data_IF_720350649113
#
_entry.id   IF_720350649113
#
_cell.length_a   1.000
_cell.length_b   1.000
_cell.length_c   1.000
_cell.angle_alpha   90.00
_cell.angle_beta   90.00
_cell.angle_gamma   90.00
#
_symmetry.space_group_name_H-M   'P 1'
#
loop_
_entity.id
_entity.type
_entity.pdbx_description
1 polymer ?
#
# COMPACT_ATOMS: atom_id res chain seq x y z
N UNK A 1 28.64 -13.03 32.89
CA UNK A 1 28.68 -12.04 31.66
C UNK A 1 29.52 -13.13 30.60
N UNK A 2 28.74 -13.17 29.55
CA UNK A 2 29.82 -14.04 28.61
C UNK A 2 29.43 -12.67 27.07
N UNK A 3 30.90 -12.07 26.52
CA UNK A 3 31.02 -11.45 25.89
C UNK A 3 30.56 -11.88 24.40
N UNK A 4 29.50 -11.34 23.92
CA UNK A 4 28.90 -11.73 22.78
C UNK A 4 30.24 -11.78 21.38
N UNK A 5 30.09 -13.12 20.86
CA UNK A 5 30.70 -13.46 19.73
C UNK A 5 31.10 -12.35 18.26
N UNK A 6 32.25 -12.31 18.06
CA UNK A 6 32.80 -10.56 17.33
C UNK A 6 31.75 -11.05 15.95
N UNK A 7 31.10 -12.20 15.72
CA UNK A 7 29.97 -12.73 14.68
C UNK A 7 29.10 -12.24 14.76
N UNK A 8 28.35 -11.58 15.60
CA UNK A 8 27.00 -10.86 15.20
C UNK A 8 26.98 -9.35 15.22
N UNK A 9 28.10 -8.80 15.24
CA UNK A 9 28.75 -7.73 14.78
C UNK A 9 28.32 -7.28 13.19
N UNK A 10 28.15 -8.16 12.19
CA UNK A 10 28.10 -7.94 10.83
C UNK A 10 26.80 -8.72 10.30
N UNK A 11 25.37 -8.27 10.68
CA UNK A 11 24.23 -8.18 9.75
C UNK A 11 24.20 -6.88 8.77
N UNK A 12 24.98 -7.33 7.82
CA UNK A 12 24.89 -6.06 6.90
C UNK A 12 23.50 -5.63 6.21
N UNK A 13 22.86 -4.64 6.80
CA UNK A 13 21.49 -3.75 6.26
C UNK A 13 21.96 -3.82 4.78
N UNK A 14 22.02 -4.39 3.74
CA UNK A 14 22.44 -3.82 2.31
C UNK A 14 21.00 -3.06 1.55
N UNK A 15 21.27 -1.76 1.60
CA UNK A 15 20.89 -0.99 1.37
C UNK A 15 20.11 -1.14 -0.30
N UNK A 16 19.22 -1.44 -0.98
CA UNK A 16 19.28 -0.96 -2.46
C UNK A 16 18.95 0.82 -2.99
N UNK A 17 20.13 1.06 -3.60
CA UNK A 17 19.57 2.51 -4.30
C UNK A 17 18.80 3.10 -4.82
N UNK A 18 18.62 1.71 -5.59
CA UNK A 18 17.43 2.28 -6.81
C UNK A 18 16.55 1.64 -6.14
N UNK A 19 15.35 2.72 -6.49
CA UNK A 19 13.47 2.76 -6.10
C UNK A 19 13.17 1.74 -7.24
N UNK A 20 12.02 0.23 -6.62
CA UNK A 20 11.67 -0.15 -7.62
C UNK A 20 11.09 0.76 -8.84
N UNK A 21 11.58 0.04 -10.18
CA UNK A 21 10.75 0.94 -11.29
C UNK A 21 8.80 0.43 -11.68
N UNK A 22 8.37 -0.98 -11.14
CA UNK A 22 7.18 -0.86 -10.77
C UNK A 22 6.56 -0.07 -10.55
N UNK A 23 6.67 -0.12 -8.86
CA UNK A 23 5.82 0.66 -8.68
C UNK A 23 5.51 2.65 -8.73
N UNK A 24 6.08 2.60 -9.85
CA UNK A 24 6.09 4.22 -10.78
C UNK A 24 5.41 3.97 -11.54
N UNK A 25 5.40 2.49 -12.48
CA UNK A 25 4.64 2.51 -13.40
C UNK A 25 3.23 1.90 -13.08
N UNK A 26 2.92 1.74 -11.84
CA UNK A 26 1.51 1.25 -11.67
C UNK A 26 0.97 2.50 -11.04
N UNK A 27 1.96 3.57 -10.63
CA UNK A 27 1.50 5.02 -10.58
C UNK A 27 1.15 5.79 -12.04
N UNK A 28 1.94 5.62 -12.88
CA UNK A 28 0.94 6.24 -13.85
C UNK A 28 0.29 5.41 -14.34
N UNK A 29 0.33 4.55 -14.84
CA UNK A 29 -1.10 3.47 -15.45
C UNK A 29 -2.43 4.26 -14.54
N UNK A 30 -2.15 3.78 -13.13
CA UNK A 30 -3.27 4.49 -12.01
C UNK A 30 -3.83 6.26 -12.93
N UNK A 31 -3.01 6.84 -12.56
CA UNK A 31 -3.32 8.46 -13.26
C UNK A 31 -3.87 8.42 -14.30
N UNK A 32 -3.54 7.83 -15.42
CA UNK A 32 -4.01 7.27 -16.97
C UNK A 32 -5.43 6.89 -16.86
N UNK A 33 -5.52 6.04 -16.41
CA UNK A 33 -6.88 5.48 -15.94
C UNK A 33 -7.73 6.24 -15.29
N UNK A 34 -7.12 7.36 -14.38
CA UNK A 34 -8.16 8.40 -13.91
C UNK A 34 -8.32 9.56 -14.81
N UNK A 35 -7.42 9.62 -15.74
CA UNK A 35 -7.48 10.66 -16.80
C UNK A 35 -8.64 10.23 -17.44
N UNK A 36 -8.58 8.94 -18.17
CA UNK A 36 -9.31 8.73 -18.81
C UNK A 36 -11.40 8.77 -18.13
N UNK A 37 -10.99 8.65 -16.98
CA UNK A 37 -12.30 8.32 -16.38
C UNK A 37 -12.96 10.00 -15.85
N UNK A 38 -11.92 11.12 -16.08
CA UNK A 38 -12.18 11.96 -15.93
C UNK A 38 -12.56 13.08 -17.07
N UNK A 39 -12.09 12.55 -18.28
CA UNK A 39 -12.26 13.13 -19.03
C UNK A 39 -13.83 12.46 -20.06
N UNK A 40 -13.88 11.32 -19.31
CA UNK A 40 -15.42 10.81 -20.01
C UNK A 40 -16.46 11.43 -19.14
N UNK A 41 -16.41 11.71 -18.06
CA UNK A 41 -16.83 12.31 -17.52
C UNK A 41 -17.13 13.86 -17.39
N UNK A 42 -16.16 14.45 -17.66
CA UNK A 42 -16.34 15.51 -18.10
C UNK A 42 -16.65 16.13 -19.41
N UNK A 43 -16.88 15.22 -20.37
CA UNK A 43 -17.44 15.50 -21.79
C UNK A 43 -18.96 15.06 -21.73
N UNK A 44 -19.63 13.96 -20.80
CA UNK A 44 -20.94 13.64 -20.46
C UNK A 44 -21.29 15.01 -19.97
N UNK A 45 -20.49 15.84 -18.81
CA UNK A 45 -20.83 17.27 -18.20
C UNK A 45 -20.81 18.48 -19.40
N UNK A 46 -21.08 18.08 -20.24
CA UNK A 46 -20.46 19.43 -21.67
C UNK A 46 -18.93 20.07 -21.66
N UNK A 47 -18.23 20.08 -21.04
CA UNK A 47 -17.13 20.64 -21.15
C UNK A 47 -16.09 19.69 -22.13
N UNK A 48 -15.08 20.67 -22.21
CA UNK A 48 -14.76 20.29 -24.07
C UNK A 48 -12.85 20.65 -23.86
N UNK A 49 -12.03 20.69 -24.35
CA UNK A 49 -10.52 20.97 -25.05
C UNK A 49 -10.14 20.57 -23.66
N UNK A 50 -9.20 21.88 -23.30
CA UNK A 50 -8.34 22.18 -22.38
C UNK A 50 -8.89 22.10 -21.04
N UNK A 51 -10.01 23.02 -20.93
CA UNK A 51 -10.89 22.31 -19.24
C UNK A 51 -10.87 21.21 -19.07
N UNK A 52 -11.13 19.74 -19.58
CA UNK A 52 -11.06 18.35 -19.34
C UNK A 52 -9.65 18.27 -18.66
N UNK A 53 -8.21 18.60 -19.02
CA UNK A 53 -7.32 18.21 -18.31
C UNK A 53 -7.22 19.14 -17.36
N UNK A 54 -7.49 20.21 -17.08
CA UNK A 54 -7.72 20.89 -15.54
C UNK A 54 -8.79 20.59 -14.30
N UNK A 55 -9.94 19.76 -14.83
CA UNK A 55 -10.78 19.22 -14.61
C UNK A 55 -10.41 18.37 -13.62
N UNK A 56 -9.69 17.23 -14.52
CA UNK A 56 -8.61 16.22 -14.15
C UNK A 56 -7.78 16.39 -12.93
N UNK A 57 -6.82 17.45 -13.30
CA UNK A 57 -5.59 18.13 -12.43
C UNK A 57 -6.50 18.68 -11.07
N UNK A 58 -7.44 18.86 -11.06
CA UNK A 58 -7.99 19.55 -9.88
C UNK A 58 -8.12 18.09 -9.13
N UNK A 59 -9.62 16.64 -9.48
CA UNK A 59 -9.64 15.85 -8.65
C UNK A 59 -8.37 14.83 -8.64
N UNK A 60 -7.50 14.65 -9.49
CA UNK A 60 -6.43 13.91 -8.82
C UNK A 60 -5.74 14.45 -7.91
N UNK A 61 -5.24 16.00 -7.61
CA UNK A 61 -4.37 16.65 -7.15
C UNK A 61 -5.17 16.33 -5.74
N UNK A 62 -6.75 16.82 -5.32
CA UNK A 62 -7.17 16.51 -4.71
C UNK A 62 -7.55 14.98 -3.85
N UNK A 63 -7.47 14.08 -4.55
CA UNK A 63 -7.14 13.10 -4.27
C UNK A 63 -6.19 12.51 -4.03
N UNK A 64 -4.83 12.60 -4.65
CA UNK A 64 -3.54 12.56 -4.60
C UNK A 64 -3.08 12.84 -2.93
N UNK A 65 -3.58 14.26 -2.71
CA UNK A 65 -3.71 15.09 -1.25
C UNK A 65 -4.19 14.42 -0.22
N UNK A 66 -5.15 13.69 -0.32
CA UNK A 66 -6.57 13.53 0.83
C UNK A 66 -5.65 11.99 1.26
N UNK A 67 -5.33 10.69 0.34
CA UNK A 67 -4.74 9.66 0.96
C UNK A 67 -3.29 9.64 1.56
N UNK A 68 -2.41 10.73 1.02
CA UNK A 68 -1.25 11.05 1.45
C UNK A 68 -1.51 11.98 2.66
N UNK A 69 -2.44 12.55 3.13
CA UNK A 69 -2.59 13.00 4.19
C UNK A 69 -3.67 12.14 5.36
N UNK A 70 -4.13 11.48 4.51
CA UNK A 70 -4.83 9.87 5.85
C UNK A 70 -3.32 9.37 5.86
N UNK A 71 -2.77 8.79 5.25
CA UNK A 71 -1.52 7.89 4.97
C UNK A 71 -0.93 8.43 6.67
N UNK A 72 -0.50 9.64 6.66
CA UNK A 72 0.46 10.54 7.49
C UNK A 72 -0.52 10.83 8.55
N UNK A 73 -1.66 10.80 8.88
CA UNK A 73 -2.72 11.44 9.71
C UNK A 73 -3.31 10.09 10.63
N UNK A 74 -3.13 9.16 10.11
CA UNK A 74 -3.98 7.88 10.89
C UNK A 74 -3.19 6.59 10.62
N UNK A 75 -2.18 6.14 9.64
CA UNK A 75 -1.89 4.89 9.28
C UNK A 75 -0.69 4.72 9.82
N UNK A 76 0.10 6.29 10.30
CA UNK A 76 1.58 5.73 10.20
C UNK A 76 1.17 6.01 11.74
N UNK A 77 1.86 4.69 12.16
CA UNK A 77 1.78 4.24 14.22
C UNK A 77 3.44 4.99 14.46
N UNK A 78 3.26 5.29 15.93
CA UNK A 78 4.11 6.29 16.44
C UNK A 78 4.73 4.81 17.16
N UNK A 79 4.85 3.97 17.31
CA UNK A 79 5.21 2.83 17.89
C UNK A 79 4.52 1.30 17.20
N UNK A 80 5.33 0.42 17.04
CA UNK A 80 5.01 -1.19 16.70
C UNK A 80 5.27 -2.46 17.79
N UNK A 81 4.60 -3.33 17.76
CA UNK A 81 4.65 -3.82 18.89
C UNK A 81 5.93 -4.85 19.06
N UNK A 82 6.63 -5.56 17.84
CA UNK A 82 7.89 -5.87 17.37
C UNK A 82 8.87 -5.23 17.06
N UNK A 83 9.06 -3.96 17.47
CA UNK A 83 10.42 -2.82 17.20
C UNK A 83 10.65 -2.21 18.27
N UNK A 84 11.83 -1.61 18.66
CA UNK A 84 12.33 -0.60 19.58
C UNK A 84 11.44 0.73 19.26
N UNK A 85 10.36 1.07 20.39
CA UNK A 85 9.99 2.28 20.38
C UNK A 85 10.32 3.54 19.88
N UNK A 86 12.17 3.24 20.10
CA UNK A 86 12.64 4.91 19.74
C UNK A 86 13.36 4.57 18.52
N UNK A 87 13.67 3.49 18.16
CA UNK A 87 14.04 3.78 16.78
C UNK A 87 13.22 3.95 15.36
N UNK A 88 11.66 3.12 15.97
CA UNK A 88 9.96 3.94 15.24
C UNK A 88 10.29 4.86 15.15
N UNK A 89 10.05 5.84 16.92
CA UNK A 89 10.25 7.18 16.87
C UNK A 89 11.12 8.17 15.65
N UNK A 90 12.52 7.57 16.15
CA UNK A 90 13.55 8.44 14.99
C UNK A 90 13.05 8.04 13.27
N UNK A 91 12.58 6.85 13.59
CA UNK A 91 12.17 7.24 11.86
C UNK A 91 11.18 7.91 11.46
N UNK A 92 10.31 7.78 12.19
CA UNK A 92 8.77 8.74 11.84
C UNK A 92 9.50 10.28 11.93
N UNK A 93 10.25 10.72 12.99
CA UNK A 93 10.79 11.69 12.72
C UNK A 93 11.71 12.14 11.59
N UNK A 94 12.04 11.45 10.88
CA UNK A 94 12.72 11.88 9.91
C UNK A 94 12.33 11.72 8.35
N UNK A 95 10.81 10.61 8.56
CA UNK A 95 9.67 10.79 7.99
C UNK A 95 9.02 12.14 7.54
N UNK A 96 9.06 13.00 8.92
CA UNK A 96 8.23 14.10 8.69
C UNK A 96 8.92 15.24 7.52
N UNK A 97 10.45 15.71 7.36
CA UNK A 97 11.02 16.69 6.78
C UNK A 97 10.46 16.04 5.28
N UNK A 98 10.58 14.91 5.02
CA UNK A 98 10.19 14.00 3.75
C UNK A 98 8.84 14.50 3.40
N UNK A 99 7.89 14.05 4.32
CA UNK A 99 6.43 13.92 4.22
C UNK A 99 5.95 15.84 3.63
N UNK A 100 6.82 16.87 4.47
CA UNK A 100 6.83 18.04 4.13
C UNK A 100 7.17 18.73 2.61
N UNK A 101 8.45 17.85 2.24
CA UNK A 101 8.66 18.13 1.22
C UNK A 101 7.58 17.75 -0.15
N UNK A 102 7.52 16.32 0.05
CA UNK A 102 6.07 15.96 -0.96
C UNK A 102 4.95 17.04 -1.02
N UNK A 103 4.84 17.20 0.36
CA UNK A 103 3.36 17.89 0.87
C UNK A 103 3.01 19.19 0.12
N UNK A 104 4.71 19.72 -0.06
CA UNK A 104 4.78 20.89 -0.80
C UNK A 104 4.86 21.30 -2.42
N UNK A 105 5.35 19.97 -2.78
CA UNK A 105 5.15 19.31 -4.62
C UNK A 105 3.50 19.14 -4.73
N UNK A 106 2.75 19.08 -3.72
CA UNK A 106 1.53 18.78 -4.04
C UNK A 106 0.93 19.43 -3.84
N UNK A 107 1.21 20.48 -2.99
CA UNK A 107 0.53 22.29 -3.02
C UNK A 107 0.61 22.98 -4.24
N UNK A 108 1.41 22.77 -5.05
CA UNK A 108 2.06 23.22 -6.33
C UNK A 108 0.91 22.84 -6.98
N UNK A 109 0.85 21.70 -7.17
CA UNK A 109 -0.29 20.69 -8.26
C UNK A 109 -1.45 21.35 -7.80
N UNK A 110 -2.08 21.31 -6.51
CA UNK A 110 -3.41 21.84 -5.91
C UNK A 110 -3.77 22.90 -6.26
N UNK A 111 -2.83 24.01 -5.96
CA UNK A 111 -3.05 25.54 -6.54
C UNK A 111 -3.42 25.02 -8.07
N UNK A 112 -2.70 24.76 -8.99
CA UNK A 112 -2.88 24.98 -10.40
C UNK A 112 -4.57 24.11 -10.44
N UNK A 113 -4.46 22.90 -9.79
CA UNK A 113 -5.39 22.34 -9.78
C UNK A 113 -7.26 23.32 -9.19
N UNK A 114 -6.62 24.13 -8.18
CA UNK A 114 -7.89 25.24 -7.84
C UNK A 114 -8.25 25.78 -8.81
N UNK A 115 -7.70 26.29 -9.91
CA UNK A 115 -8.70 27.09 -11.45
C UNK A 115 -9.79 25.90 -11.74
N UNK A 116 -9.62 24.23 -11.18
CA UNK A 116 -10.47 23.65 -11.83
C UNK A 116 -12.63 24.63 -11.91
N UNK A 117 -13.06 24.53 -10.86
CA UNK A 117 -14.35 25.43 -10.74
C UNK A 117 -14.49 26.28 -11.49
N UNK A 118 -13.79 26.91 -11.80
CA UNK A 118 -13.87 27.96 -12.95
C UNK A 118 -14.21 27.49 -14.63
N UNK A 119 -13.22 26.71 -14.43
CA UNK A 119 -13.96 25.92 -16.21
C UNK A 119 -14.62 24.97 -16.28
N UNK A 120 -15.46 24.30 -15.37
CA UNK A 120 -15.97 23.42 -14.98
C UNK A 120 -17.85 24.10 -15.42
N UNK A 121 -18.34 24.72 -16.69
CA UNK A 121 -19.55 25.23 -16.91
C UNK A 121 -20.16 25.02 -16.00
N UNK A 122 -21.07 23.40 -15.98
CA UNK A 122 -21.94 23.03 -15.13
C UNK A 122 -21.75 23.66 -14.12
N UNK A 123 -21.04 24.32 -13.01
CA UNK A 123 -20.94 24.84 -11.97
C UNK A 123 -21.53 26.52 -11.95
N UNK A 124 -21.87 26.95 -13.29
CA UNK A 124 -22.51 28.54 -13.48
C UNK A 124 -23.81 28.68 -12.78
N UNK A 125 -24.42 27.73 -12.63
CA UNK A 125 -25.70 27.99 -12.24
C UNK A 125 -25.38 27.40 -10.69
N UNK A 126 -24.22 27.12 -9.86
CA UNK A 126 -24.11 27.30 -8.43
C UNK A 126 -22.52 28.07 -8.13
N UNK A 127 -22.89 29.00 -7.84
CA UNK A 127 -21.94 29.90 -7.51
C UNK A 127 -21.47 29.80 -6.54
N UNK A 128 -22.28 29.32 -5.23
CA UNK A 128 -21.99 28.88 -4.31
C UNK A 128 -20.85 27.66 -3.93
N UNK A 129 -21.40 26.75 -4.34
CA UNK A 129 -20.27 25.90 -4.50
C UNK A 129 -18.98 26.21 -5.72
N UNK A 130 -19.07 26.17 -6.36
CA UNK A 130 -17.80 26.92 -7.13
C UNK A 130 -16.47 27.43 -5.83
N UNK A 131 -17.02 28.58 -5.58
CA UNK A 131 -16.70 29.45 -5.16
C UNK A 131 -15.61 28.18 -3.68
N UNK A 132 -16.80 27.69 -2.87
CA UNK A 132 -16.65 26.75 -2.30
C UNK A 132 -15.41 26.09 -2.58
N UNK A 133 -15.89 25.15 -3.52
CA UNK A 133 -14.76 24.36 -3.98
C UNK A 133 -13.30 24.97 -4.40
N UNK A 134 -13.25 25.98 -5.01
CA UNK A 134 -11.92 26.97 -5.32
C UNK A 134 -11.44 27.34 -3.80
N UNK A 135 -12.08 27.84 -2.74
CA UNK A 135 -11.41 28.78 -1.77
C UNK A 135 -10.84 27.71 -0.98
N UNK A 136 -11.92 26.23 -0.96
CA UNK A 136 -11.39 24.95 -0.40
C UNK A 136 -10.24 24.09 -1.15
N UNK A 137 -9.94 24.19 -2.20
CA UNK A 137 -8.41 23.94 -2.80
C UNK A 137 -7.70 24.99 -2.56
N UNK A 138 -7.88 26.14 -2.44
CA UNK A 138 -6.44 27.51 -1.90
C UNK A 138 -6.43 26.61 -0.28
N UNK A 139 -7.64 26.64 0.81
CA UNK A 139 -7.19 26.20 1.84
C UNK A 139 -6.69 24.84 1.73
N UNK A 140 -7.04 23.96 1.31
CA UNK A 140 -6.28 22.82 1.37
C UNK A 140 -4.50 22.57 0.43
N UNK A 141 -4.28 23.54 -0.27
CA UNK A 141 -2.75 23.81 -0.40
C UNK A 141 -2.15 24.63 0.41
N UNK A 142 -2.64 25.49 1.05
CA UNK A 142 -2.51 26.77 2.07
C UNK A 142 -1.66 24.78 3.17
N UNK A 143 -2.72 24.42 3.86
CA UNK A 143 -2.52 23.73 4.89
C UNK A 143 -1.15 22.34 4.09
N UNK A 144 -0.98 22.30 3.08
CA UNK A 144 0.03 21.54 2.45
C UNK A 144 1.42 22.30 2.70
N UNK A 145 1.42 23.52 2.90
CA UNK A 145 2.44 24.59 2.53
C UNK A 145 2.68 24.44 3.78
N UNK A 146 1.78 24.51 4.98
CA UNK A 146 2.28 24.05 6.41
C UNK A 146 2.60 22.78 7.00
N UNK A 147 2.74 22.47 7.82
CA UNK A 147 3.65 21.39 8.54
C UNK A 147 2.78 20.51 9.11
N UNK A 148 2.52 19.86 7.46
CA UNK A 148 2.07 18.46 7.83
C UNK A 148 2.83 17.53 8.32
N UNK A 149 4.01 17.64 8.28
CA UNK A 149 4.95 17.25 9.69
C UNK A 149 4.04 16.27 11.04
N UNK A 150 3.14 17.30 11.68
CA UNK A 150 2.60 16.85 12.26
C UNK A 150 1.13 16.25 12.29
N UNK A 151 0.63 15.57 13.48
CA UNK A 151 -0.43 14.76 13.14
C UNK A 151 -1.24 15.57 12.47
N UNK A 152 -1.76 16.55 13.78
CA UNK A 152 -3.00 17.05 13.84
C UNK A 152 -3.11 18.10 12.58
N UNK A 153 -2.27 18.32 12.37
CA UNK A 153 -2.49 19.55 10.92
C UNK A 153 -2.84 18.60 9.81
N UNK A 154 -2.53 17.66 9.23
CA UNK A 154 -2.29 16.27 8.45
C UNK A 154 -3.80 15.34 8.73
N UNK A 155 -4.70 15.72 9.73
CA UNK A 155 -5.72 15.33 9.91
C UNK A 155 -6.52 16.53 9.23
N UNK A 156 -6.24 17.80 9.84
CA UNK A 156 -7.39 18.85 9.21
C UNK A 156 -7.41 18.64 8.19
N UNK A 157 -6.24 18.56 6.97
CA UNK A 157 -5.99 18.96 5.81
C UNK A 157 -6.96 17.70 5.18
N UNK A 158 -6.58 16.41 5.15
CA UNK A 158 -7.53 15.61 5.29
C UNK A 158 -9.16 15.33 5.37
N UNK A 159 -9.04 16.52 6.38
CA UNK A 159 -10.50 16.61 6.48
C UNK A 159 -11.27 17.46 5.31
N UNK A 160 -10.43 18.79 4.94
CA UNK A 160 -10.58 19.54 3.69
C UNK A 160 -11.01 18.70 2.64
N UNK A 161 -9.33 17.88 2.46
CA UNK A 161 -9.58 16.96 0.97
C UNK A 161 -10.83 16.13 0.84
N UNK A 162 -11.34 15.48 2.05
CA UNK A 162 -12.60 14.79 2.19
C UNK A 162 -13.77 15.72 1.56
N UNK A 163 -14.13 16.91 2.34
CA UNK A 163 -14.66 17.63 1.99
C UNK A 163 -15.05 17.93 0.71
N UNK A 164 -13.69 18.44 0.15
CA UNK A 164 -13.52 18.76 -1.44
C UNK A 164 -13.79 17.43 -2.48
N UNK A 165 -13.43 15.89 -1.97
CA UNK A 165 -14.11 15.15 -2.49
C UNK A 165 -15.51 14.74 -2.74
N UNK A 166 -16.25 15.30 -1.49
CA UNK A 166 -17.73 15.41 -1.32
C UNK A 166 -18.68 16.05 -2.08
N UNK A 167 -17.97 17.30 -2.28
CA UNK A 167 -18.50 18.69 -3.32
C UNK A 167 -18.27 18.45 -4.70
N UNK A 168 -17.14 17.67 -5.45
CA UNK A 168 -17.41 17.34 -6.47
C UNK A 168 -17.97 16.17 -6.67
N UNK A 169 -17.78 15.09 -5.69
CA UNK A 169 -19.24 13.74 -5.90
C UNK A 169 -20.29 14.66 -6.11
N UNK A 170 -21.06 15.39 -5.23
CA UNK A 170 -22.04 16.66 -5.44
C UNK A 170 -21.97 17.01 -7.06
N UNK A 171 -21.10 17.89 -7.38
CA UNK A 171 -21.23 18.39 -8.51
C UNK A 171 -21.19 17.90 -9.48
N UNK A 172 -20.67 16.33 -9.68
CA UNK A 172 -20.57 15.46 -10.89
C UNK A 172 -22.09 14.86 -11.03
N UNK A 173 -22.84 14.31 -9.91
CA UNK A 173 -23.53 13.09 -9.88
C UNK A 173 -24.91 13.75 -8.84
N UNK A 174 -24.87 14.84 -8.15
CA UNK A 174 -25.54 15.38 -7.27
C UNK A 174 -25.96 14.75 -6.30
N UNK A 175 -27.47 14.64 -5.46
CA UNK A 175 -27.96 13.83 -4.31
C UNK A 175 -27.96 12.73 -4.94
N UNK A 176 -28.37 11.66 -3.28
CA UNK A 176 -28.59 10.26 -3.85
C UNK A 176 -27.72 9.37 -3.91
N UNK A 177 -28.18 7.89 -4.59
CA UNK A 177 -27.03 7.14 -4.81
C UNK A 177 -26.20 7.48 -5.83
N UNK A 178 -26.64 7.66 -6.90
CA UNK A 178 -25.50 8.28 -7.94
C UNK A 178 -24.38 9.27 -7.57
N UNK A 179 -24.80 10.23 -6.48
CA UNK A 179 -23.12 11.11 -5.74
C UNK A 179 -22.85 10.28 -4.49
N UNK A 180 -23.30 9.40 -3.86
CA UNK A 180 -22.65 8.39 -2.84
C UNK A 180 -21.73 7.31 -3.32
N UNK A 181 -22.22 6.74 -4.34
CA UNK A 181 -21.44 5.82 -5.22
C UNK A 181 -20.04 6.94 -6.01
N UNK A 182 -20.25 8.34 -6.29
CA UNK A 182 -19.48 8.93 -6.69
C UNK A 182 -18.39 9.01 -5.50
N UNK A 183 -18.73 9.15 -4.73
CA UNK A 183 -18.07 9.93 -3.59
C UNK A 183 -17.11 8.81 -2.76
N UNK A 184 -17.93 7.42 -2.81
CA UNK A 184 -16.91 6.21 -2.37
C UNK A 184 -16.39 5.87 -3.45
N UNK A 185 -16.24 6.39 -5.06
CA UNK A 185 -15.13 6.20 -5.86
C UNK A 185 -14.17 6.46 -5.48
N UNK A 186 -14.06 8.16 -5.41
CA UNK A 186 -13.30 8.61 -5.13
C UNK A 186 -12.45 8.85 -3.49
N UNK A 187 -13.41 8.51 -3.07
CA UNK A 187 -12.46 8.46 -1.80
C UNK A 187 -11.63 7.27 -1.39
N UNK A 188 -11.94 6.06 -2.36
CA UNK A 188 -11.11 4.56 -2.53
C UNK A 188 -10.18 5.29 -3.29
N UNK A 189 -10.67 6.08 -4.43
CA UNK A 189 -9.13 6.62 -4.89
C UNK A 189 -8.15 7.38 -4.85
N UNK A 190 -8.47 7.95 -3.58
CA UNK A 190 -8.13 9.16 -2.99
C UNK A 190 -7.08 8.07 -1.99
N UNK A 191 -7.52 7.57 -1.42
CA UNK A 191 -6.89 6.13 -0.69
C UNK A 191 -6.18 5.35 -1.01
N UNK A 192 -6.01 4.77 -2.14
CA UNK A 192 -4.73 4.10 -2.79
C UNK A 192 -3.51 4.91 -3.29
N UNK A 193 -4.42 5.69 -4.57
CA UNK A 193 -3.19 6.91 -4.65
C UNK A 193 -2.64 8.01 -3.88
N UNK A 194 -2.76 7.89 -3.04
CA UNK A 194 -1.61 9.30 -1.69
C UNK A 194 -1.37 7.99 -1.06
N UNK A 195 -1.74 6.61 -0.59
CA UNK A 195 -0.92 5.75 -0.02
C UNK A 195 -0.23 4.88 -1.31
N UNK A 196 0.07 5.08 -2.26
CA UNK A 196 0.97 4.67 -3.07
C UNK A 196 1.98 5.74 -2.87
N UNK A 197 1.43 6.59 -3.04
CA UNK A 197 2.85 8.13 -3.11
C UNK A 197 3.08 8.27 -2.15
N UNK A 198 2.78 7.73 -0.51
CA UNK A 198 3.42 7.66 0.72
C UNK A 198 4.68 7.02 0.84
N UNK A 199 3.87 5.86 0.67
CA UNK A 199 5.13 4.30 0.63
C UNK A 199 6.42 4.68 -0.53
N UNK A 200 6.01 5.26 -1.65
CA UNK A 200 6.99 5.93 -2.93
C UNK A 200 8.03 7.05 -2.25
N UNK A 201 7.32 8.11 -1.60
CA UNK A 201 8.11 9.29 -1.57
C UNK A 201 8.82 9.24 -0.15
N UNK A 202 8.08 8.61 0.22
CA UNK A 202 8.09 9.14 2.14
C UNK A 202 9.02 7.12 2.83
N UNK A 203 7.86 7.13 2.59
CA UNK A 203 8.08 5.41 3.77
C UNK A 203 9.79 4.81 2.98
N UNK A 204 9.62 4.87 1.47
CA UNK A 204 10.79 3.66 1.02
C UNK A 204 12.14 4.40 0.96
N UNK A 205 11.96 5.84 1.20
CA UNK A 205 13.46 6.32 1.07
C UNK A 205 13.74 6.92 3.10
N UNK A 206 12.66 6.90 3.67
CA UNK A 206 13.16 7.08 5.12
C UNK A 206 13.46 5.67 5.59
N UNK A 207 13.09 4.87 5.23
CA UNK A 207 13.42 3.14 5.68
C UNK A 207 14.97 2.73 4.80
N UNK A 208 15.55 3.97 4.30
CA UNK A 208 16.92 3.70 3.59
C UNK A 208 17.89 4.43 4.21
N UNK A 209 17.35 5.23 5.17
CA UNK A 209 18.32 6.45 6.26
C UNK A 209 18.33 5.45 6.91
N UNK A 210 17.29 4.66 7.60
CA UNK A 210 17.45 3.56 9.16
C UNK A 210 17.66 2.43 8.40
N UNK A 211 18.61 2.17 8.12
CA UNK A 211 19.26 0.61 7.65
C UNK A 211 19.65 0.17 9.24
N UNK A 212 18.20 -0.35 9.57
CA UNK A 212 18.16 -1.02 11.27
C UNK A 212 17.10 -2.16 10.64
N UNK A 213 16.73 -2.89 12.00
CA UNK A 213 15.88 -4.00 11.39
C UNK A 213 14.48 -3.15 11.95
N UNK A 214 14.47 -2.51 13.47
CA UNK A 214 13.24 -1.74 13.60
C UNK A 214 12.17 -1.06 12.57
N UNK A 215 13.58 -0.43 11.54
CA UNK A 215 12.97 0.51 10.62
C UNK A 215 12.20 -0.41 9.35
N UNK A 216 12.77 -1.69 9.36
CA UNK A 216 12.67 -2.38 8.15
C UNK A 216 11.15 -3.22 8.48
N UNK A 217 11.15 -3.23 10.07
CA UNK A 217 9.78 -3.90 10.95
C UNK A 217 8.79 -2.61 10.26
N UNK A 218 8.84 -1.40 10.73
CA UNK A 218 7.96 -0.37 10.73
C UNK A 218 7.65 -0.03 9.48
N UNK A 219 8.46 -0.12 8.31
CA UNK A 219 7.89 -0.21 6.52
C UNK A 219 7.11 -0.95 6.62
N UNK A 220 7.73 -2.42 7.37
CA UNK A 220 6.95 -3.46 6.52
C UNK A 220 5.47 -3.80 7.05
N UNK A 221 5.68 -3.28 8.41
CA UNK A 221 3.80 -2.87 9.11
C UNK A 221 2.92 -1.92 8.00
N UNK A 222 4.12 -1.04 7.84
CA UNK A 222 3.15 0.07 7.12
C UNK A 222 2.52 -0.22 5.80
N UNK A 223 3.55 -1.08 5.32
CA UNK A 223 2.98 -2.00 3.79
C UNK A 223 2.13 -2.90 4.09
N UNK A 224 1.77 -3.46 5.00
CA UNK A 224 1.17 -4.60 5.12
C UNK A 224 -0.31 -3.72 5.64
N UNK A 225 -0.63 -2.53 6.37
CA UNK A 225 -1.63 -1.45 6.43
C UNK A 225 -2.02 -0.81 5.10
N UNK A 226 -1.13 -0.62 4.48
CA UNK A 226 -1.43 -0.46 2.92
C UNK A 226 -1.81 -1.50 1.92
N UNK A 227 -1.55 -3.20 2.44
CA UNK A 227 -2.45 -3.80 1.30
C UNK A 227 -3.23 -4.26 2.13
N UNK A 228 -3.35 -4.10 3.08
CA UNK A 228 -5.23 -4.20 3.77
C UNK A 228 -6.17 -3.24 3.09
N UNK A 229 -5.48 -2.16 3.33
CA UNK A 229 -6.52 -1.25 2.88
C UNK A 229 -7.00 -1.15 1.19
N UNK A 230 -5.89 -1.53 0.39
CA UNK A 230 -5.51 -1.43 -0.62
C UNK A 230 -6.36 -3.07 -1.69
N UNK A 231 -6.88 -4.20 -0.60
CA UNK A 231 -7.83 -5.33 -0.26
C UNK A 231 -9.37 -5.09 -0.42
N UNK A 232 -9.53 -3.62 0.03
CA UNK A 232 -10.98 -3.33 0.23
C UNK A 232 -11.19 -2.17 -0.69
N UNK A 233 -10.05 -0.84 -1.16
CA UNK A 233 -10.02 -0.50 -2.05
C UNK A 233 -10.38 -0.74 -3.67
N UNK A 234 -9.68 -1.47 -4.32
CA UNK A 234 -9.73 -1.88 -5.04
C UNK A 234 -10.64 -2.43 -5.68
N UNK A 235 -11.43 -3.59 -5.15
CA UNK A 235 -12.89 -4.07 -5.30
C UNK A 235 -13.27 -2.63 -5.10
N UNK A 236 -13.64 -1.45 -4.51
CA UNK A 236 -14.62 -0.67 -4.15
C UNK A 236 -14.60 0.32 -5.59
N UNK A 237 -13.25 0.48 -6.30
CA UNK A 237 -13.11 1.23 -7.18
C UNK A 237 -13.77 0.77 -8.40
N UNK A 238 -13.89 -0.49 -8.42
CA UNK A 238 -13.80 -1.82 -9.69
C UNK A 238 -15.67 -1.61 -9.92
N UNK A 239 -15.97 -2.37 -8.80
CA UNK A 239 -17.15 -2.28 -8.23
C UNK A 239 -18.21 -0.86 -8.14
N UNK A 240 -17.69 0.24 -7.80
CA UNK A 240 -18.84 1.84 -8.05
C UNK A 240 -17.96 2.03 -9.83
N UNK A 241 -17.31 1.78 -10.28
CA UNK A 241 -16.84 2.32 -11.50
C UNK A 241 -17.85 1.23 -12.60
N UNK A 242 -18.11 -0.04 -12.48
CA UNK A 242 -19.07 -0.40 -12.98
C UNK A 242 -20.52 -0.14 -12.75
N UNK A 243 -20.55 -0.08 -11.67
CA UNK A 243 -22.12 0.97 -11.66
C UNK A 243 -22.64 1.98 -12.18
N UNK A 244 -20.91 2.97 -12.26
CA UNK A 244 -21.37 4.05 -12.76
C UNK A 244 -21.34 3.85 -14.12
N UNK A 245 -20.47 2.89 -14.87
CA UNK A 245 -21.02 2.62 -16.59
C UNK A 245 -22.32 1.81 -16.35
N UNK A 246 -22.85 1.08 -15.89
CA UNK A 246 -23.95 0.30 -16.32
C UNK A 246 -24.84 1.41 -16.84
N UNK A 247 -25.18 2.49 -15.68
CA UNK A 247 -25.92 3.69 -16.79
C UNK A 247 -25.42 3.62 -18.55
N UNK A 248 -24.88 3.09 -19.11
CA UNK A 248 -24.53 3.16 -20.53
C UNK A 248 -24.91 1.90 -21.28
N UNK A 249 -25.27 0.87 -20.24
CA UNK A 249 -25.74 -0.37 -21.05
C UNK A 249 -26.46 -0.07 -22.47
N UNK A 250 -27.55 0.63 -22.64
CA UNK A 250 -28.28 1.02 -23.54
C UNK A 250 -27.76 1.25 -24.69
N UNK A 251 -26.73 1.87 -25.05
CA UNK A 251 -26.12 2.55 -25.93
C UNK A 251 -25.64 1.27 -27.04
N UNK A 252 -25.71 1.12 -28.37
CA UNK A 252 -25.10 0.45 -29.62
C UNK A 252 -24.01 0.34 -29.35
N UNK A 253 -23.37 -0.83 -30.10
CA UNK A 253 -22.23 -1.55 -30.14
C UNK A 253 -20.90 -0.06 -30.97
N UNK A 254 -21.30 0.39 -31.74
CA UNK A 254 -20.34 1.15 -32.46
C UNK A 254 -20.00 2.28 -31.62
N UNK A 255 -20.82 2.54 -30.63
CA UNK A 255 -20.86 3.80 -29.37
C UNK A 255 -19.38 3.57 -28.43
N UNK A 256 -19.43 2.40 -28.08
CA UNK A 256 -18.51 1.79 -27.67
C UNK A 256 -16.89 1.57 -27.87
N UNK A 257 -16.70 2.07 -29.14
CA UNK A 257 -15.60 2.14 -29.92
C UNK A 257 -15.27 3.94 -29.80
N UNK A 258 -16.14 4.18 -30.40
CA UNK A 258 -15.84 5.93 -30.40
C UNK A 258 -15.25 6.66 -29.27
N UNK A 259 -15.28 7.73 -29.50
CA UNK A 259 -14.58 8.35 -27.91
C UNK A 259 -16.15 9.60 -28.20
N UNK A 260 -16.80 9.61 -26.64
CA UNK A 260 -15.63 9.41 -25.49
C UNK A 260 -15.91 7.77 -24.57
N UNK A 261 -16.91 7.29 -25.88
CA UNK A 261 -17.24 5.64 -25.29
C UNK A 261 -15.96 5.36 -24.83
N UNK A 262 -15.35 4.72 -25.57
CA UNK A 262 -13.96 3.96 -25.94
C UNK A 262 -13.00 4.11 -24.31
N UNK A 263 -13.22 5.34 -23.79
CA UNK A 263 -12.54 5.26 -22.87
C UNK A 263 -12.99 4.62 -21.69
N UNK A 264 -14.30 3.60 -21.57
CA UNK A 264 -14.55 2.52 -20.33
C UNK A 264 -13.72 1.71 -20.88
N UNK A 265 -13.88 1.15 -22.28
CA UNK A 265 -12.97 -0.24 -22.15
C UNK A 265 -11.75 -0.19 -22.03
N UNK A 266 -11.25 0.98 -22.72
CA UNK A 266 -9.59 1.38 -22.41
C UNK A 266 -9.32 1.61 -20.54
N UNK A 267 -9.96 2.20 -19.90
CA UNK A 267 -9.84 1.85 -18.86
C UNK A 267 -9.86 0.80 -17.72
N UNK A 268 -10.82 -0.78 -18.51
CA UNK A 268 -11.04 -1.81 -18.03
C UNK A 268 -9.66 -2.54 -18.37
N UNK A 269 -9.20 -2.48 -19.06
CA UNK A 269 -8.32 -2.80 -19.84
C UNK A 269 -6.36 -1.96 -19.45
N UNK A 270 -6.62 -0.94 -18.78
CA UNK A 270 -5.54 -0.64 -18.00
C UNK A 270 -6.02 -1.50 -16.41
N UNK A 271 -7.14 -1.23 -15.78
CA UNK A 271 -6.99 -1.93 -14.66
C UNK A 271 -6.89 -3.65 -14.37
N UNK A 272 -7.20 -4.23 -15.84
CA UNK A 272 -6.56 -5.39 -15.67
C UNK A 272 -5.15 -5.67 -15.83
N UNK A 273 -4.28 -4.58 -16.75
CA UNK A 273 -2.71 -4.56 -16.96
C UNK A 273 -2.29 -4.41 -15.53
N UNK A 274 -2.79 -3.49 -14.61
CA UNK A 274 -2.87 -3.03 -13.20
C UNK A 274 -2.74 -4.36 -12.45
N UNK A 275 -3.91 -5.32 -12.44
CA UNK A 275 -3.75 -6.57 -11.83
C UNK A 275 -2.91 -7.20 -11.90
N UNK A 276 -2.44 -7.75 -13.19
CA UNK A 276 -1.82 -8.63 -13.51
C UNK A 276 0.16 -7.91 -13.22
N UNK A 277 -0.04 -6.68 -13.16
CA UNK A 277 1.30 -6.08 -12.83
C UNK A 277 1.33 -6.41 -11.03
N UNK A 278 0.26 -6.32 -10.33
CA UNK A 278 0.06 -6.90 -8.63
C UNK A 278 0.04 -8.08 -8.33
N UNK A 279 -0.33 -9.24 -9.83
CA UNK A 279 -0.50 -10.72 -9.34
C UNK A 279 1.59 -11.15 -9.89
N UNK A 280 1.76 -10.60 -10.94
CA UNK A 280 3.13 -10.78 -11.57
C UNK A 280 4.54 -10.32 -10.97
N UNK A 281 4.34 -9.00 -10.16
CA UNK A 281 5.16 -8.87 -9.57
C UNK A 281 5.10 -9.55 -8.53
N UNK A 282 5.59 -10.35 -7.59
CA UNK A 282 5.91 -10.78 -6.35
C UNK A 282 5.50 -9.90 -5.51
N UNK A 283 4.37 -10.29 -5.05
CA UNK A 283 3.94 -9.34 -3.49
C UNK A 283 5.52 -9.77 -2.63
N UNK A 284 6.32 -8.58 -2.72
CA UNK A 284 6.87 -8.16 -1.29
C UNK A 284 8.52 -8.63 -1.73
N UNK A 285 8.87 -9.65 -2.44
CA UNK A 285 10.06 -9.97 -2.62
C UNK A 285 11.48 -9.27 -3.17
N UNK A 286 10.98 -8.27 -4.00
CA UNK A 286 12.12 -7.44 -4.49
C UNK A 286 11.61 -5.93 -4.59
N UNK A 287 10.61 -5.72 -3.68
CA UNK A 287 10.36 -4.29 -3.31
C UNK A 287 10.94 -3.81 -2.01
N UNK A 288 11.42 -4.32 -1.18
CA UNK A 288 11.83 -4.15 0.14
C UNK A 288 13.54 -3.38 -0.43
N UNK A 289 13.54 -1.92 0.63
CA UNK A 289 14.37 -1.10 0.48
C UNK A 289 15.69 -1.86 0.84
N UNK A 290 15.74 -2.85 1.36
CA UNK A 290 17.27 -3.64 1.72
C UNK A 290 16.86 -5.09 1.96
N UNK A 291 18.19 -5.20 0.81
CA UNK A 291 18.63 -6.59 0.40
C UNK A 291 19.50 -7.43 1.34
N UNK A 292 18.43 -8.42 1.97
CA UNK A 292 19.41 -9.78 2.97
C UNK A 292 18.60 -9.39 3.63
N UNK A 293 17.71 -8.79 4.36
CA UNK A 293 16.74 -9.36 5.56
C UNK A 293 15.47 -10.21 5.08
N UNK A 294 16.36 -11.63 5.35
CA UNK A 294 15.22 -12.37 5.32
C UNK A 294 16.25 -12.85 6.95
N UNK A 295 16.15 -11.90 7.67
CA UNK A 295 15.41 -12.75 9.74
C UNK A 295 15.49 -11.47 10.45
N UNK A 296 14.14 -11.33 10.64
CA UNK A 296 14.42 -9.76 12.15
C UNK A 296 14.84 -10.91 13.51
N UNK A 297 15.28 -12.32 13.46
CA UNK A 297 14.69 -12.99 14.55
C UNK A 297 16.23 -13.60 14.41
N UNK A 298 17.47 -13.52 14.00
CA UNK A 298 19.02 -13.24 14.45
C UNK A 298 19.37 -12.51 15.96
N UNK A 299 17.97 -11.65 16.07
CA UNK A 299 18.48 -10.68 17.30
C UNK A 299 17.98 -11.37 18.70
N UNK A 300 16.62 -12.06 18.76
CA UNK A 300 16.08 -12.89 19.89
C UNK A 300 17.46 -13.95 20.49
N UNK A 301 17.92 -14.73 19.69
CA UNK A 301 19.24 -15.56 19.95
C UNK A 301 20.17 -15.18 21.07
N UNK A 302 20.12 -14.63 21.26
CA UNK A 302 21.65 -14.58 22.34
C UNK A 302 20.72 -14.42 23.80
N UNK A 303 19.63 -14.99 23.84
CA UNK A 303 19.23 -14.79 25.86
C UNK A 303 18.68 -16.41 25.98
N UNK A 304 19.13 -17.46 25.53
CA UNK A 304 19.93 -18.54 26.25
C UNK A 304 18.70 -19.49 26.78
N UNK A 305 18.48 -20.74 26.71
CA UNK A 305 18.03 -21.45 27.73
C UNK A 305 18.35 -22.95 26.94
N UNK A 306 19.37 -24.00 27.46
CA UNK A 306 19.89 -25.11 27.66
C UNK A 306 18.52 -26.00 28.12
N UNK A 307 18.23 -26.93 27.03
CA UNK A 307 17.25 -28.71 27.81
C UNK A 307 18.34 -29.74 27.24
N UNK A 308 18.56 -30.60 27.68
CA UNK A 308 18.85 -31.70 27.80
C UNK A 308 18.16 -33.64 27.40
N UNK A 309 18.59 -34.29 27.05
CA UNK A 309 18.21 -35.05 25.81
C UNK A 309 17.08 -35.97 26.57
N UNK A 310 15.89 -36.63 26.09
CA UNK A 310 16.01 -38.39 25.65
C UNK A 310 14.82 -38.00 25.08
N UNK A 311 14.55 -38.44 23.80
CA UNK A 311 14.26 -38.45 22.50
C UNK A 311 14.14 -37.21 21.73
N UNK A 312 14.47 -37.41 20.42
CA UNK A 312 14.42 -35.63 19.71
C UNK A 312 13.01 -35.32 19.57
N UNK A 313 12.99 -33.84 20.58
CA UNK A 313 11.34 -33.61 20.73
C UNK A 313 10.57 -32.98 19.04
N UNK A 314 9.57 -33.38 18.71
CA UNK A 314 8.89 -33.09 17.69
C UNK A 314 8.37 -31.61 18.11
N UNK A 315 8.73 -30.54 17.42
CA UNK A 315 8.62 -29.38 18.31
C UNK A 315 7.75 -28.61 16.83
N UNK A 316 6.40 -27.88 17.32
CA UNK A 316 5.49 -27.61 15.86
C UNK A 316 5.50 -25.84 16.27
N UNK A 317 5.48 -25.90 14.92
CA UNK A 317 5.47 -24.16 14.85
C UNK A 317 4.28 -23.91 13.86
N UNK A 318 3.29 -22.97 14.15
CA UNK A 318 2.17 -23.05 13.56
C UNK A 318 1.89 -21.40 13.07
N UNK A 319 1.78 -21.38 11.83
CA UNK A 319 2.06 -20.06 11.11
C UNK A 319 0.60 -20.40 10.07
N UNK A 320 -0.27 -20.71 10.53
CA UNK A 320 -1.51 -21.01 9.50
C UNK A 320 -2.35 -19.43 9.33
N UNK A 321 -1.64 -18.25 10.82
CA UNK A 321 -1.98 -17.60 10.60
C UNK A 321 -1.09 -16.56 10.90
N UNK A 322 0.10 -16.40 9.80
CA UNK A 322 1.15 -15.86 9.94
C UNK A 322 1.78 -15.87 8.82
N UNK A 323 2.24 -14.59 7.89
CA UNK A 323 2.74 -14.46 6.95
C UNK A 323 3.63 -14.86 6.71
N UNK A 324 3.60 -15.83 5.37
CA UNK A 324 5.23 -16.41 4.86
C UNK A 324 6.46 -15.77 5.31
N UNK A 325 6.88 -15.19 4.84
CA UNK A 325 7.94 -14.28 5.91
C UNK A 325 8.14 -14.50 7.58
N UNK A 326 7.74 -14.47 8.02
CA UNK A 326 7.81 -14.15 9.36
C UNK A 326 7.07 -15.77 9.67
N UNK A 327 6.47 -16.74 8.81
CA UNK A 327 6.43 -17.83 9.66
C UNK A 327 8.06 -18.50 9.00
N UNK A 328 8.43 -18.44 8.16
CA UNK A 328 10.01 -19.37 8.07
C UNK A 328 10.89 -18.83 8.84
N UNK A 329 10.68 -17.42 9.51
CA UNK A 329 11.40 -16.46 10.43
C UNK A 329 11.10 -17.60 11.81
N UNK A 330 10.19 -17.74 11.92
CA UNK A 330 9.59 -18.78 13.38
C UNK A 330 10.23 -20.27 13.23
N UNK A 331 9.85 -20.41 12.26
CA UNK A 331 10.52 -21.76 11.90
C UNK A 331 11.84 -21.77 11.91
N UNK A 332 12.86 -21.10 11.17
CA UNK A 332 14.36 -21.33 11.17
C UNK A 332 14.81 -20.99 13.00
N UNK A 333 14.17 -19.99 13.50
CA UNK A 333 14.76 -19.85 15.25
C UNK A 333 14.30 -21.10 16.06
N UNK A 334 13.23 -21.57 15.77
CA UNK A 334 12.84 -22.55 16.13
C UNK A 334 13.77 -24.27 15.77
N UNK A 335 14.39 -24.56 14.48
CA UNK A 335 15.22 -25.16 13.94
C UNK A 335 16.70 -24.92 14.63
N UNK A 336 17.05 -23.47 15.03
CA UNK A 336 18.56 -23.40 15.59
C UNK A 336 18.11 -23.47 17.24
N UNK A 337 17.53 -23.05 17.50
CA UNK A 337 17.18 -24.03 19.59
C UNK A 337 16.93 -25.16 19.86
N UNK A 338 16.59 -25.91 18.32
CA UNK A 338 16.55 -27.77 18.32
C UNK A 338 17.73 -28.30 18.66
N UNK A 339 17.75 -29.02 19.44
CA UNK A 339 18.95 -30.23 19.80
C UNK A 339 19.48 -31.06 18.30
N UNK A 340 20.11 -31.12 18.02
CA UNK A 340 20.79 -31.86 16.75
C UNK A 340 19.88 -33.55 16.78
N UNK A 341 19.41 -33.55 15.61
CA UNK A 341 18.72 -35.29 14.96
C UNK A 341 17.43 -34.71 15.58
N UNK A 342 16.78 -32.95 15.83
CA UNK A 342 15.51 -32.65 16.56
C UNK A 342 14.56 -33.04 15.69
N UNK A 343 13.36 -32.55 15.32
CA UNK A 343 12.47 -32.46 14.42
C UNK A 343 11.53 -31.31 14.48
N UNK A 344 11.54 -30.48 13.52
CA UNK A 344 10.23 -29.46 13.62
C UNK A 344 9.39 -29.71 12.12
N UNK A 345 7.99 -29.69 13.43
CA UNK A 345 7.20 -29.82 11.98
C UNK A 345 6.44 -28.07 11.86
N UNK A 346 6.07 -27.65 10.67
CA UNK A 346 5.49 -26.41 10.36
C UNK A 346 4.62 -26.77 9.35
N UNK A 347 3.41 -25.97 10.41
CA UNK A 347 2.15 -25.57 9.78
C UNK A 347 2.10 -24.55 9.04
N UNK A 348 1.55 -24.37 7.79
CA UNK A 348 0.99 -23.24 7.38
C UNK A 348 -0.18 -22.88 5.76
N UNK A 349 -1.11 -21.67 5.61
CA UNK A 349 -1.73 -21.58 5.09
C UNK A 349 -1.36 -20.88 3.74
N UNK A 350 0.01 -20.83 3.79
CA UNK A 350 0.46 -20.18 2.49
C UNK A 350 0.67 -20.62 1.64
N UNK A 351 0.07 -20.23 -0.01
CA UNK A 351 -0.12 -21.03 -1.25
C UNK A 351 1.89 -20.97 -1.53
N UNK A 352 2.55 -20.40 -0.65
CA UNK A 352 3.92 -20.46 -1.17
C UNK A 352 4.86 -21.45 -0.48
N UNK A 353 4.13 -21.37 0.16
CA UNK A 353 5.09 -22.30 1.59
C UNK A 353 5.58 -23.73 0.76
N UNK A 354 5.32 -24.23 -0.27
CA UNK A 354 5.57 -25.62 -0.68
C UNK A 354 7.05 -25.23 -0.96
N UNK A 355 7.03 -24.35 -2.14
CA UNK A 355 8.56 -23.82 -2.71
C UNK A 355 9.30 -23.05 -1.30
N UNK A 356 9.08 -21.94 -0.65
CA UNK A 356 9.94 -21.42 0.03
C UNK A 356 10.47 -22.15 1.41
N UNK A 357 9.57 -22.98 2.04
CA UNK A 357 10.40 -23.99 3.05
C UNK A 357 10.88 -24.91 2.54
N UNK A 358 11.09 -25.27 1.23
CA UNK A 358 11.91 -26.36 0.44
C UNK A 358 13.13 -26.09 0.42
N UNK A 359 13.38 -24.76 -0.32
CA UNK A 359 14.51 -24.06 -0.40
C UNK A 359 15.32 -23.27 0.90
N UNK A 360 14.48 -22.85 1.52
CA UNK A 360 15.26 -22.33 2.73
C UNK A 360 15.52 -23.95 3.46
N UNK A 361 15.05 -24.65 3.56
CA UNK A 361 15.70 -25.91 4.01
C UNK A 361 16.65 -26.69 3.65
N UNK A 362 16.94 -26.66 2.40
CA UNK A 362 18.05 -26.68 1.32
C UNK A 362 18.72 -25.75 0.88
N UNK A 363 19.08 -24.90 1.63
CA UNK A 363 19.71 -23.75 1.72
C UNK A 363 20.55 -23.73 3.24
N UNK A 364 19.95 -24.24 4.18
CA UNK A 364 20.35 -23.89 5.35
C UNK A 364 20.85 -26.03 5.93
N UNK A 365 20.39 -26.35 5.14
CA UNK A 365 21.09 -27.95 5.43
C UNK A 365 20.40 -28.65 5.95
N UNK A 366 19.03 -28.65 6.13
CA UNK A 366 17.75 -29.00 7.14
C UNK A 366 17.15 -30.04 5.95
N UNK A 367 16.99 -31.55 6.48
CA UNK A 367 16.65 -32.39 5.76
C UNK A 367 15.27 -32.22 5.83
N UNK A 368 14.73 -32.00 4.43
CA UNK A 368 12.79 -32.54 4.53
C UNK A 368 12.20 -33.77 4.63
N UNK A 369 11.71 -34.28 5.53
CA UNK A 369 11.78 -35.68 6.40
C UNK A 369 10.38 -35.80 5.66
N UNK A 370 9.50 -34.74 5.55
CA UNK A 370 7.80 -35.29 5.05
C UNK A 370 7.19 -33.99 4.95
N UNK A 371 6.67 -33.81 3.28
CA UNK A 371 6.09 -32.87 3.14
C UNK A 371 4.36 -33.16 2.37
N UNK A 372 3.59 -32.70 3.23
CA UNK A 372 2.04 -33.29 2.76
C UNK A 372 1.17 -31.92 3.11
N UNK A 373 -0.13 -32.17 2.16
CA UNK A 373 -1.10 -31.07 2.51
C UNK A 373 -2.27 -31.53 3.30
N UNK A 374 -3.07 -31.11 4.45
CA UNK A 374 -3.65 -31.57 5.31
C UNK A 374 -4.65 -30.62 5.32
N UNK A 375 -6.08 -31.14 5.91
CA UNK A 375 -7.50 -30.39 6.23
C UNK A 375 -8.37 -30.30 4.83
N UNK A 376 -9.45 -29.46 5.14
CA UNK A 376 -11.00 -30.12 4.62
C UNK A 376 -11.03 -28.57 3.84
N UNK A 377 -11.24 -28.72 2.61
CA UNK A 377 -10.98 -27.41 2.07
C UNK A 377 -10.80 -25.79 1.99
N UNK A 378 -11.56 -25.17 2.88
CA UNK A 378 -11.10 -23.78 3.74
C UNK A 378 -9.93 -23.87 4.81
N UNK A 379 -9.97 -25.16 5.59
CA UNK A 379 -9.28 -25.09 6.03
C UNK A 379 -8.20 -25.99 5.91
N UNK A 380 -7.21 -26.12 4.49
CA UNK A 380 -6.43 -26.73 4.19
C UNK A 380 -5.42 -26.10 4.42
N UNK A 381 -3.79 -26.76 4.69
CA UNK A 381 -2.84 -26.20 5.12
C UNK A 381 -1.39 -27.01 4.94
N UNK A 382 -0.14 -26.99 5.03
CA UNK A 382 0.62 -27.63 4.40
C UNK A 382 1.44 -27.87 5.58
N UNK A 383 1.86 -29.17 5.48
CA UNK A 383 2.50 -29.49 7.13
C UNK A 383 3.58 -30.00 6.51
N UNK A 384 5.26 -29.54 6.92
CA UNK A 384 6.38 -29.46 7.65
C UNK A 384 7.25 -30.61 7.78
N UNK A 385 7.85 -31.40 7.93
CA UNK A 385 8.65 -32.26 8.95
C UNK A 385 10.13 -32.21 8.48
N UNK A 386 10.86 -31.63 9.01
CA UNK A 386 12.64 -31.08 9.06
C UNK A 386 13.03 -31.74 10.37
N UNK A 387 13.97 -32.46 10.38
CA UNK A 387 15.37 -32.89 11.27
C UNK A 387 16.63 -31.57 11.20
N UNK A 388 16.79 -31.21 12.18
CA UNK A 388 17.96 -30.71 12.26
C UNK A 388 19.29 -32.00 12.43
N UNK A 389 20.08 -31.53 11.49
CA UNK A 389 21.17 -32.36 11.19
C UNK A 389 22.11 -32.25 12.74
#
# INVERSE_FOLDING_TARGET
>A
MGIPSERVRRLEVVVREETPILPKIAFVLISLASLGGAIFTGTDLGMRGPALILRWLTLWSIALSGGFLVWRGWYTKSTESDADPERVRAYNRDAGPRARQVARLIALVVVFGAAGPWVAGYLDGRPLLRYLLFLGSCLLALLLLLDVGTTVLARMAAGVAFLLLAGWAYADAGVGVAGLLRMVHFSAFSLWVGGALWNIAVAMPTGRIHASIDAVLAQAHQLDRFRLVVRFVLPSIILTGIAMASAYRGRPLGWWERFPGALIPAKVAIILALVTVFILCPLFRQCSPVKGVCDVRDLDDASGKGISPHDPPLVTVDNRHVPCAMGLIRADETMRSLPSGAKLEIKSKDVYAPMEVKLWAERSGYPLLLQERRGVWLARYHRFVLRRP
#
